data_IF_445918348735
#
_entry.id   IF_445918348735
#
_cell.length_a   1.000
_cell.length_b   1.000
_cell.length_c   1.000
_cell.angle_alpha   90.00
_cell.angle_beta   90.00
_cell.angle_gamma   90.00
#
_symmetry.space_group_name_H-M   'P 1'
#
loop_
_entity.id
_entity.type
_entity.pdbx_description
1 polymer ?
#
# COMPACT_ATOMS: atom_id res chain seq x y z
N UNK A 1 -8.86 11.59 -40.73
CA UNK A 1 -7.81 10.76 -39.45
C UNK A 1 -6.91 9.78 -40.60
N UNK A 2 -5.47 9.76 -40.35
CA UNK A 2 -4.84 9.18 -41.69
C UNK A 2 -4.59 8.00 -41.21
N UNK A 3 -4.77 7.24 -42.32
CA UNK A 3 -5.16 5.38 -42.40
C UNK A 3 -4.01 5.08 -41.38
N UNK A 4 -2.24 5.96 -41.26
CA UNK A 4 -1.55 5.33 -40.51
C UNK A 4 -1.63 4.68 -39.01
N UNK A 5 -2.87 5.25 -38.39
CA UNK A 5 -3.64 5.43 -37.26
C UNK A 5 -4.34 3.56 -37.04
N UNK A 6 -5.05 3.81 -37.88
CA UNK A 6 -5.43 2.43 -38.15
C UNK A 6 -4.85 0.73 -38.03
N UNK A 7 -3.81 1.47 -38.93
CA UNK A 7 -3.06 -0.12 -38.83
C UNK A 7 -2.11 -0.49 -37.87
N UNK A 8 -1.84 0.67 -36.94
CA UNK A 8 -1.20 0.24 -35.63
C UNK A 8 -1.82 -0.16 -34.56
N UNK A 9 -3.46 -0.68 -34.65
CA UNK A 9 -4.44 -1.27 -33.68
C UNK A 9 -4.92 -2.43 -33.83
N UNK A 10 -4.42 -2.61 -35.31
CA UNK A 10 -4.68 -4.34 -35.85
C UNK A 10 -3.25 -4.80 -35.63
N UNK A 11 -1.77 -4.79 -35.56
CA UNK A 11 -1.02 -5.16 -35.25
C UNK A 11 -1.04 -5.85 -33.49
N UNK A 12 -1.38 -4.81 -32.61
CA UNK A 12 -1.38 -4.89 -31.49
C UNK A 12 -2.13 -6.19 -30.88
N UNK A 13 -3.67 -6.30 -31.38
CA UNK A 13 -4.81 -7.31 -31.33
C UNK A 13 -4.17 -8.64 -31.73
N UNK A 14 -3.45 -8.80 -32.64
CA UNK A 14 -3.02 -10.26 -33.29
C UNK A 14 -1.50 -11.32 -32.09
N UNK A 15 -0.71 -10.07 -31.61
CA UNK A 15 0.41 -10.87 -30.48
C UNK A 15 -0.26 -11.60 -29.28
N UNK A 16 -1.82 -11.43 -29.05
CA UNK A 16 -2.44 -12.17 -28.01
C UNK A 16 -2.83 -13.31 -28.02
N UNK A 17 -2.83 -13.85 -28.64
CA UNK A 17 -3.77 -14.60 -29.54
C UNK A 17 -2.52 -16.59 -29.52
N UNK A 18 -1.55 -16.56 -28.85
CA UNK A 18 -0.34 -17.41 -28.94
C UNK A 18 -0.22 -17.77 -27.82
N UNK A 19 0.28 -17.65 -26.62
CA UNK A 19 0.59 -18.03 -25.35
C UNK A 19 -0.60 -18.89 -24.46
N UNK A 20 -1.27 -19.59 -24.88
CA UNK A 20 -1.71 -20.87 -23.81
C UNK A 20 -1.52 -21.91 -24.01
N UNK A 21 -0.92 -22.83 -22.97
CA UNK A 21 -0.37 -23.95 -23.11
C UNK A 21 0.68 -24.60 -22.51
N UNK A 22 1.13 -24.79 -20.92
CA UNK A 22 1.85 -25.91 -20.66
C UNK A 22 1.26 -25.84 -18.98
N UNK A 23 0.48 -26.36 -18.98
CA UNK A 23 0.57 -26.62 -17.25
C UNK A 23 0.95 -28.03 -16.94
N UNK A 24 1.72 -28.07 -16.01
CA UNK A 24 1.88 -29.09 -15.08
C UNK A 24 1.52 -29.33 -14.19
N UNK A 25 0.84 -30.39 -14.19
CA UNK A 25 -0.09 -30.90 -12.70
C UNK A 25 1.05 -31.75 -11.92
N UNK A 26 1.45 -31.49 -10.89
CA UNK A 26 2.13 -32.46 -9.86
C UNK A 26 1.20 -32.69 -9.17
N UNK A 27 0.63 -34.04 -8.45
CA UNK A 27 -0.43 -34.61 -7.43
C UNK A 27 0.97 -34.99 -6.74
N UNK A 28 1.06 -34.46 -5.73
CA UNK A 28 1.49 -34.86 -4.38
C UNK A 28 0.73 -36.03 -3.58
N UNK A 29 1.22 -36.88 -3.20
CA UNK A 29 0.69 -37.58 -2.26
C UNK A 29 0.54 -37.38 -0.57
N UNK A 30 -0.59 -37.47 -0.22
CA UNK A 30 -0.24 -37.23 1.36
C UNK A 30 0.45 -38.57 2.45
N UNK A 31 1.03 -37.72 3.09
CA UNK A 31 1.37 -38.67 4.51
C UNK A 31 1.27 -37.19 5.77
N UNK A 32 0.34 -37.72 6.28
CA UNK A 32 -0.14 -36.71 7.71
C UNK A 32 1.19 -37.45 8.83
N UNK A 33 1.40 -36.87 9.54
CA UNK A 33 2.53 -36.83 10.89
C UNK A 33 2.62 -35.77 11.07
N UNK A 34 2.41 -35.25 12.87
CA UNK A 34 2.98 -34.45 13.46
C UNK A 34 2.36 -33.10 13.92
N UNK A 35 1.29 -32.53 14.83
CA UNK A 35 0.79 -31.57 14.90
C UNK A 35 2.09 -31.18 15.80
N UNK A 36 3.39 -30.31 14.97
CA UNK A 36 4.08 -29.35 15.68
C UNK A 36 3.91 -27.85 14.86
N UNK A 37 2.85 -27.14 15.86
CA UNK A 37 3.17 -25.96 15.32
C UNK A 37 4.16 -25.23 14.84
N UNK A 38 4.06 -24.36 13.72
CA UNK A 38 5.73 -24.05 13.18
C UNK A 38 6.51 -23.08 14.20
N UNK A 39 7.22 -22.93 14.51
CA UNK A 39 8.01 -21.78 15.76
C UNK A 39 8.25 -20.70 14.71
N UNK A 40 7.01 -19.99 15.22
CA UNK A 40 6.97 -18.64 14.61
C UNK A 40 8.55 -17.42 14.98
N UNK A 41 9.08 -17.83 16.26
CA UNK A 41 9.68 -16.71 17.10
C UNK A 41 11.37 -17.14 15.62
N UNK A 42 10.78 -15.83 14.93
CA UNK A 42 11.91 -15.67 14.13
C UNK A 42 11.45 -14.84 12.44
N UNK A 43 10.45 -15.58 12.36
CA UNK A 43 9.77 -14.93 10.97
C UNK A 43 9.48 -13.43 11.27
N UNK A 44 9.99 -12.92 9.69
CA UNK A 44 9.70 -11.48 9.46
C UNK A 44 8.00 -11.98 9.00
N UNK A 45 6.76 -11.26 9.68
CA UNK A 45 5.37 -11.10 9.38
C UNK A 45 5.19 -10.70 8.29
N UNK A 46 5.67 -10.46 7.35
CA UNK A 46 5.67 -10.21 5.69
C UNK A 46 6.26 -10.99 4.51
N UNK A 47 5.87 -11.15 3.53
CA UNK A 47 6.95 -11.45 2.30
C UNK A 47 7.71 -10.30 1.68
N UNK A 48 9.35 -10.61 1.73
CA UNK A 48 9.51 -9.38 0.77
C UNK A 48 9.57 -10.20 -1.02
N UNK A 49 9.08 -9.27 -1.41
CA UNK A 49 9.65 -9.09 -3.08
C UNK A 49 9.61 -7.93 -3.52
N UNK A 50 11.40 -8.36 -3.88
CA UNK A 50 12.01 -7.23 -4.38
C UNK A 50 12.39 -5.85 -3.15
N UNK A 51 11.91 -4.78 -3.43
CA UNK A 51 12.23 -3.44 -2.51
C UNK A 51 10.27 -3.13 -1.87
N UNK A 52 9.33 -4.50 -2.25
CA UNK A 52 8.49 -4.34 -1.62
C UNK A 52 7.88 -5.12 -0.15
N UNK A 53 7.60 -4.87 0.74
CA UNK A 53 7.46 -6.17 1.63
C UNK A 53 5.62 -6.16 1.84
N UNK A 54 5.21 -7.50 2.05
CA UNK A 54 3.63 -7.47 1.40
C UNK A 54 3.24 -8.59 2.63
N UNK A 55 1.99 -8.22 2.65
CA UNK A 55 1.10 -9.53 3.63
C UNK A 55 -0.23 -10.11 2.43
N UNK A 56 -1.07 -10.79 3.24
CA UNK A 56 -2.37 -10.76 2.79
C UNK A 56 -3.04 -9.86 4.09
N UNK A 57 -4.15 -9.35 3.11
CA UNK A 57 -5.05 -8.63 4.46
C UNK A 57 -6.53 -8.71 3.78
N UNK A 58 -7.20 -9.29 3.86
CA UNK A 58 -8.61 -9.73 3.66
C UNK A 58 -8.82 -10.53 2.68
N UNK A 59 -7.72 -11.30 2.19
CA UNK A 59 -7.63 -12.43 1.12
C UNK A 59 -7.23 -11.18 -0.20
N UNK A 60 -6.72 -10.14 0.15
CA UNK A 60 -5.86 -9.13 -0.52
C UNK A 60 -4.18 -9.67 -0.31
N UNK A 61 -3.50 -9.16 -1.98
CA UNK A 61 -1.80 -9.17 -1.56
C UNK A 61 -1.57 -7.55 -0.95
N UNK A 62 -1.20 -7.04 0.14
CA UNK A 62 -1.16 -5.92 -0.12
C UNK A 62 0.17 -5.18 0.40
N UNK A 63 1.02 -4.59 -0.45
CA UNK A 63 2.28 -4.26 -0.05
C UNK A 63 2.70 -2.37 0.03
N UNK A 64 4.06 -2.41 0.12
CA UNK A 64 4.41 -1.33 0.58
C UNK A 64 5.79 -1.29 0.70
N UNK A 65 6.66 -0.09 0.65
CA UNK A 65 7.95 -0.05 0.59
C UNK A 65 8.35 0.42 2.05
N UNK A 66 9.59 0.48 2.48
CA UNK A 66 10.12 1.62 3.38
C UNK A 66 10.95 1.91 3.17
N UNK A 67 11.44 3.05 3.96
CA UNK A 67 13.16 4.11 3.93
C UNK A 67 13.08 3.89 5.33
N UNK A 68 14.34 3.65 5.71
CA UNK A 68 15.07 3.70 7.00
C UNK A 68 16.32 3.75 6.64
N UNK A 69 16.92 5.41 7.18
CA UNK A 69 17.96 5.91 7.96
C UNK A 69 19.16 4.87 7.83
N UNK A 70 20.25 4.64 6.97
CA UNK A 70 21.58 3.76 7.07
C UNK A 70 22.13 3.83 8.47
N UNK A 71 22.14 4.82 9.21
CA UNK A 71 22.47 5.55 10.45
C UNK A 71 21.80 5.53 11.98
N UNK A 72 20.71 5.05 11.59
CA UNK A 72 19.53 5.23 12.54
C UNK A 72 19.78 4.20 13.69
N UNK A 73 20.32 4.46 14.80
CA UNK A 73 20.45 3.58 16.22
C UNK A 73 19.68 2.69 16.56
N UNK A 74 19.56 1.27 16.80
CA UNK A 74 18.45 0.85 16.74
C UNK A 74 18.02 0.92 18.34
N UNK A 75 18.85 1.47 19.21
CA UNK A 75 18.31 1.41 20.41
C UNK A 75 17.75 2.87 20.96
N UNK A 76 17.42 3.78 19.46
CA UNK A 76 16.45 5.17 19.44
C UNK A 76 15.37 4.74 19.74
N UNK A 77 14.30 5.13 20.16
CA UNK A 77 12.97 5.30 19.92
C UNK A 77 12.50 6.62 18.78
N UNK A 78 12.09 5.84 17.62
CA UNK A 78 12.02 6.64 16.27
C UNK A 78 10.59 7.00 16.01
N UNK A 79 10.54 8.44 14.96
CA UNK A 79 9.20 8.25 14.17
C UNK A 79 8.84 7.51 13.46
N UNK A 80 7.52 7.60 13.32
CA UNK A 80 7.14 6.53 12.21
C UNK A 80 6.04 7.45 11.11
N UNK A 81 6.60 7.35 9.94
CA UNK A 81 5.78 8.51 9.12
C UNK A 81 4.90 7.09 8.08
N UNK A 82 3.69 7.83 7.73
CA UNK A 82 2.65 6.70 6.66
C UNK A 82 2.44 7.17 5.39
N UNK A 83 3.24 7.61 3.97
CA UNK A 83 3.07 8.54 3.20
C UNK A 83 2.26 8.20 1.78
N UNK A 84 1.18 8.48 1.71
CA UNK A 84 0.20 7.81 1.33
C UNK A 84 0.24 8.05 -0.07
N UNK A 85 0.35 7.83 -1.17
CA UNK A 85 -0.03 8.22 -3.14
C UNK A 85 -1.31 8.79 -3.43
N UNK A 86 -1.92 9.40 -4.26
CA UNK A 86 -2.72 10.31 -4.94
C UNK A 86 -3.24 8.50 -5.65
N UNK A 87 -4.82 8.85 -5.97
CA UNK A 87 -5.40 8.09 -6.91
C UNK A 87 -4.77 7.63 -8.42
N UNK A 88 -4.60 6.85 -9.06
CA UNK A 88 -3.84 6.14 -10.16
C UNK A 88 -2.41 6.58 -9.98
N UNK A 89 -1.66 6.38 -8.70
CA UNK A 89 -0.52 6.64 -8.87
C UNK A 89 0.29 5.42 -7.83
N UNK A 90 1.45 5.20 -7.35
CA UNK A 90 1.55 4.33 -6.38
C UNK A 90 2.51 4.44 -5.41
N UNK A 91 3.49 3.87 -4.76
CA UNK A 91 4.16 4.43 -3.52
C UNK A 91 5.80 4.43 -4.02
N UNK A 92 6.34 3.77 -5.01
CA UNK A 92 7.32 4.36 -5.97
C UNK A 92 7.05 5.91 -6.25
N UNK A 93 5.90 6.36 -7.01
CA UNK A 93 5.71 7.37 -7.62
C UNK A 93 5.81 8.77 -6.30
N UNK A 94 5.24 8.17 -5.12
CA UNK A 94 4.84 9.23 -4.02
C UNK A 94 5.96 9.35 -3.03
N UNK A 95 6.58 8.16 -2.77
CA UNK A 95 8.40 8.63 -2.47
C UNK A 95 9.09 9.08 -3.31
N UNK A 96 9.16 9.71 -4.50
CA UNK A 96 9.65 10.40 -5.80
C UNK A 96 8.64 11.61 -5.08
N UNK A 97 8.14 12.37 -5.30
CA UNK A 97 6.82 12.84 -4.75
C UNK A 97 7.10 13.92 -3.59
N UNK A 98 6.90 13.12 -2.61
CA UNK A 98 6.80 13.49 -1.18
C UNK A 98 8.59 14.01 -0.78
N UNK A 99 9.89 12.93 -1.74
CA UNK A 99 10.88 13.12 -1.07
C UNK A 99 11.00 12.57 0.53
N UNK A 100 10.35 12.40 1.26
CA UNK A 100 10.38 12.16 2.79
C UNK A 100 11.37 11.52 3.60
N UNK A 101 12.17 10.58 2.22
CA UNK A 101 13.37 9.85 2.25
C UNK A 101 14.47 10.82 3.19
N UNK A 102 14.42 12.22 2.17
CA UNK A 102 15.69 13.06 3.14
C UNK A 102 15.61 13.63 4.55
N UNK A 103 13.61 14.05 4.63
CA UNK A 103 13.80 14.21 5.66
C UNK A 103 13.80 12.59 6.98
N UNK A 104 13.77 11.76 6.21
CA UNK A 104 13.81 10.60 7.51
C UNK A 104 15.16 10.65 7.56
N UNK A 105 16.14 10.75 6.92
CA UNK A 105 17.47 10.78 7.27
C UNK A 105 18.15 11.81 7.92
N UNK A 106 17.86 13.30 7.61
CA UNK A 106 17.77 13.83 8.80
C UNK A 106 17.24 14.29 10.45
N UNK A 107 16.36 13.55 10.32
CA UNK A 107 15.15 13.36 11.52
C UNK A 107 15.16 12.13 12.53
N UNK A 108 16.16 11.20 11.66
CA UNK A 108 15.84 10.00 12.39
C UNK A 108 14.64 9.49 12.43
N UNK A 109 14.19 9.56 10.96
CA UNK A 109 12.83 8.77 11.53
C UNK A 109 12.73 7.44 10.15
N UNK A 110 11.61 6.65 10.25
CA UNK A 110 11.33 5.74 9.49
C UNK A 110 9.80 5.94 8.43
N UNK A 111 9.78 5.41 7.46
CA UNK A 111 8.67 5.77 6.34
C UNK A 111 8.51 4.87 5.56
N UNK A 112 7.61 4.64 5.48
CA UNK A 112 6.53 3.99 4.98
C UNK A 112 5.63 4.60 3.71
N UNK A 113 6.00 4.30 2.22
CA UNK A 113 4.71 4.41 1.26
C UNK A 113 4.28 3.07 1.22
N UNK A 114 2.73 2.49 1.80
CA UNK A 114 1.76 1.28 1.49
C UNK A 114 1.54 1.81 0.13
N UNK A 115 0.77 1.02 -0.88
CA UNK A 115 0.03 0.80 -2.25
C UNK A 115 -1.44 0.68 -1.92
N UNK A 116 -2.14 1.53 -2.63
CA UNK A 116 -3.09 1.01 -2.65
C UNK A 116 -3.33 -0.14 -3.22
N UNK A 117 -4.97 -0.53 -3.18
CA UNK A 117 -5.79 -1.46 -4.06
C UNK A 117 -5.91 -1.42 -6.10
N UNK A 118 -5.25 -2.38 -6.34
CA UNK A 118 -5.37 -2.25 -7.62
C UNK A 118 -6.80 -2.04 -8.50
N UNK A 119 -7.75 -1.23 -9.60
CA UNK A 119 -9.08 -2.24 -9.65
C UNK A 119 -9.36 -1.22 -10.51
N UNK A 120 -10.33 -1.58 -11.32
CA UNK A 120 -11.00 -1.21 -12.54
C UNK A 120 -11.85 0.02 -12.35
N UNK A 121 -11.39 1.06 -12.83
CA UNK A 121 -12.37 2.34 -12.96
C UNK A 121 -13.38 2.45 -13.81
N UNK A 122 -14.58 1.55 -13.81
CA UNK A 122 -15.57 1.41 -15.11
C UNK A 122 -16.00 2.85 -15.82
N UNK A 123 -15.99 3.94 -14.89
CA UNK A 123 -16.70 4.84 -14.42
C UNK A 123 -16.07 6.35 -15.86
N UNK A 124 -14.54 6.40 -15.68
CA UNK A 124 -13.67 7.00 -15.86
C UNK A 124 -12.75 6.48 -16.76
N UNK A 125 -11.95 5.32 -16.60
CA UNK A 125 -11.07 5.06 -16.88
C UNK A 125 -11.33 3.56 -17.56
N UNK A 126 -10.86 2.61 -18.41
CA UNK A 126 -10.66 1.24 -18.67
C UNK A 126 -9.12 0.67 -18.05
N UNK A 127 -8.46 1.34 -17.55
CA UNK A 127 -7.61 0.65 -17.09
C UNK A 127 -7.80 0.52 -15.78
N UNK A 128 -6.62 -0.30 -15.03
CA UNK A 128 -6.56 -1.00 -13.79
C UNK A 128 -5.42 0.31 -13.14
N UNK A 129 -6.49 1.28 -11.74
CA UNK A 129 -5.50 2.00 -11.13
C UNK A 129 -5.24 1.86 -9.36
N UNK A 130 -4.38 2.41 -9.08
CA UNK A 130 -4.74 2.07 -7.27
C UNK A 130 -5.72 3.39 -6.71
N UNK A 131 -6.07 2.88 -5.52
CA UNK A 131 -7.20 3.79 -4.73
C UNK A 131 -6.99 3.38 -3.79
N UNK A 132 -7.43 4.29 -2.63
CA UNK A 132 -7.87 4.45 -1.32
C UNK A 132 -9.14 4.27 -0.59
N UNK A 133 -9.46 3.28 0.22
CA UNK A 133 -11.22 4.08 0.21
C UNK A 133 -10.98 4.97 1.36
N UNK A 134 -11.09 6.05 0.93
CA UNK A 134 -10.93 7.61 1.76
C UNK A 134 -12.72 7.53 2.30
N UNK A 135 -13.99 6.43 2.51
CA UNK A 135 -14.73 6.65 2.90
C UNK A 135 -15.36 6.92 1.71
N UNK A 136 -15.77 8.58 1.21
CA UNK A 136 -16.77 9.02 0.39
C UNK A 136 -15.98 8.95 -1.06
N UNK A 137 -14.62 9.03 -1.16
CA UNK A 137 -13.31 8.85 -2.35
C UNK A 137 -12.54 7.63 -1.69
N UNK A 138 -11.96 6.48 -2.83
CA UNK A 138 -12.34 6.82 -4.11
C UNK A 138 -12.33 5.84 -4.76
N UNK A 139 -12.83 5.68 -6.02
CA UNK A 139 -12.75 4.60 -7.57
C UNK A 139 -13.53 3.36 -7.04
N UNK A 140 -12.71 2.39 -7.61
CA UNK A 140 -12.98 0.78 -6.86
C UNK A 140 -13.07 1.06 -5.67
N UNK A 141 -12.13 0.92 -4.96
CA UNK A 141 -11.87 0.88 -3.46
C UNK A 141 -12.69 1.28 -2.65
N UNK A 142 -13.14 2.25 -2.93
CA UNK A 142 -14.38 3.02 -1.81
C UNK A 142 -15.62 2.20 -2.09
N UNK A 143 -16.06 1.97 -3.35
CA UNK A 143 -17.09 1.08 -3.98
C UNK A 143 -17.45 0.37 -3.41
N UNK A 144 -15.94 -0.87 -3.17
CA UNK A 144 -15.91 -2.20 -2.55
C UNK A 144 -15.56 -2.23 -1.47
N UNK A 145 -15.38 -0.96 -0.35
CA UNK A 145 -15.42 -1.17 0.88
C UNK A 145 -14.30 -1.54 1.34
N UNK A 146 -13.29 -1.50 0.58
CA UNK A 146 -11.81 -2.08 0.75
C UNK A 146 -11.57 -1.23 1.97
N UNK A 147 -10.98 -2.46 3.14
CA UNK A 147 -10.44 -2.20 4.55
C UNK A 147 -9.08 -1.44 4.54
N UNK A 148 -8.61 -0.42 3.85
CA UNK A 148 -7.56 0.29 3.59
C UNK A 148 -7.27 0.89 5.14
N UNK A 149 -8.00 1.27 6.12
CA UNK A 149 -8.12 1.26 7.57
C UNK A 149 -7.51 0.52 8.25
N UNK A 150 -7.69 -0.72 8.14
CA UNK A 150 -7.16 -2.21 9.06
C UNK A 150 -5.76 -2.33 8.73
N UNK A 151 -5.79 -2.09 6.96
CA UNK A 151 -4.25 -2.46 6.42
C UNK A 151 -3.43 -1.84 7.05
N UNK A 152 -3.86 -0.08 6.92
CA UNK A 152 -2.28 0.53 7.49
C UNK A 152 -2.48 0.59 9.04
N UNK A 153 -3.66 0.01 9.73
CA UNK A 153 -3.13 -0.04 11.62
C UNK A 153 -2.37 -1.08 10.89
N UNK A 154 -2.43 -2.23 10.67
CA UNK A 154 -1.38 -3.44 10.43
C UNK A 154 -0.41 -3.40 10.08
N UNK A 155 0.21 -2.67 8.95
CA UNK A 155 1.37 -2.21 8.53
C UNK A 155 2.43 -1.07 9.89
N UNK A 156 1.37 -0.45 10.88
CA UNK A 156 1.94 0.01 11.80
C UNK A 156 2.33 -0.66 12.99
N UNK A 157 1.52 -1.78 13.24
CA UNK A 157 1.34 -2.87 14.11
C UNK A 157 2.98 -3.88 14.14
N UNK A 158 2.87 -4.03 12.68
CA UNK A 158 4.19 -4.97 11.96
C UNK A 158 4.94 -4.07 12.68
N UNK A 159 5.52 -2.78 12.14
CA UNK A 159 6.58 -1.54 12.34
C UNK A 159 6.76 -1.33 13.53
N UNK A 160 6.10 -1.30 14.70
CA UNK A 160 6.62 -1.23 15.83
C UNK A 160 7.04 -2.41 16.72
N UNK A 161 6.84 -3.89 16.53
CA UNK A 161 7.00 -5.12 16.37
C UNK A 161 8.10 -5.53 16.18
N UNK A 162 9.11 -4.84 15.36
CA UNK A 162 10.28 -4.97 14.51
C UNK A 162 11.28 -4.03 14.33
N UNK A 163 10.57 -2.70 14.86
CA UNK A 163 11.59 -1.54 15.40
C UNK A 163 11.01 -0.90 16.18
N UNK A 164 12.18 -0.32 16.93
CA UNK A 164 12.19 0.56 18.11
C UNK A 164 11.08 1.95 17.51
N UNK A 165 10.02 1.98 17.82
CA UNK A 165 9.26 2.90 17.24
C UNK A 165 8.28 3.50 18.08
N UNK A 166 8.49 5.00 18.33
CA UNK A 166 7.86 5.65 19.40
C UNK A 166 6.61 5.80 19.06
N UNK A 167 5.36 4.89 19.80
CA UNK A 167 4.17 5.16 19.48
C UNK A 167 3.58 6.51 19.71
N UNK A 168 3.78 7.57 20.50
CA UNK A 168 3.54 9.21 20.44
C UNK A 168 4.11 9.65 19.12
N UNK A 169 5.08 9.30 18.38
CA UNK A 169 5.34 10.24 16.86
C UNK A 169 5.13 9.14 16.11
N UNK A 170 3.46 8.65 15.59
CA UNK A 170 2.96 8.23 14.38
C UNK A 170 2.56 8.86 14.13
N UNK A 171 2.48 9.08 12.56
CA UNK A 171 2.01 10.20 11.55
C UNK A 171 1.45 9.67 10.22
N UNK A 172 0.66 10.62 9.80
CA UNK A 172 -0.18 10.17 8.23
C UNK A 172 0.28 11.10 7.65
N UNK A 173 0.61 10.81 6.32
CA UNK A 173 0.67 11.74 5.33
C UNK A 173 -0.30 11.32 3.86
N UNK A 174 -0.19 12.23 3.00
CA UNK A 174 -0.75 11.82 1.68
C UNK A 174 -1.20 12.90 0.92
N UNK A 175 -0.97 12.46 -0.84
CA UNK A 175 -1.38 13.75 -1.68
C UNK A 175 -2.81 13.22 -2.71
N UNK A 176 -3.90 14.27 -2.73
CA UNK A 176 -4.87 13.64 -2.86
C UNK A 176 -6.04 12.84 -2.30
N UNK A 177 -6.25 11.73 -3.28
CA UNK A 177 -6.63 10.15 -2.39
C UNK A 177 -5.94 9.91 -1.19
N UNK A 178 -4.70 10.07 -1.24
CA UNK A 178 -3.90 9.46 -0.11
C UNK A 178 -4.12 10.46 1.03
N UNK A 179 -4.13 11.90 1.22
CA UNK A 179 -4.79 12.82 1.68
C UNK A 179 -6.13 12.39 2.30
N UNK A 180 -7.38 12.34 1.54
CA UNK A 180 -8.63 11.76 2.24
C UNK A 180 -8.45 10.69 2.99
N UNK A 181 -7.18 9.82 2.53
CA UNK A 181 -7.39 8.50 3.66
C UNK A 181 -6.20 8.93 4.91
N UNK A 182 -5.77 10.11 4.51
CA UNK A 182 -4.59 10.13 5.76
C UNK A 182 -5.46 11.10 6.97
N UNK A 183 -7.04 11.34 6.63
CA UNK A 183 -7.76 12.09 7.38
C UNK A 183 -9.12 11.24 7.70
N UNK A 184 -9.03 10.77 6.77
CA UNK A 184 -9.87 9.20 7.29
C UNK A 184 -9.34 8.42 8.87
N UNK A 185 -7.74 8.32 8.52
CA UNK A 185 -7.22 7.43 10.07
C UNK A 185 -7.07 8.76 11.19
N UNK A 186 -6.82 9.92 10.31
CA UNK A 186 -7.27 10.71 11.66
C UNK A 186 -8.20 10.95 12.59
N UNK A 187 -9.61 10.20 11.62
CA UNK A 187 -11.23 10.09 12.51
C UNK A 187 -10.60 8.80 13.18
N UNK A 188 -10.73 7.48 12.38
CA UNK A 188 -11.36 6.61 12.57
C UNK A 188 -9.63 5.53 13.31
N UNK A 189 -8.54 6.13 13.50
CA UNK A 189 -7.73 5.47 14.36
C UNK A 189 -6.75 6.47 15.12
N UNK A 190 -7.46 7.57 15.24
CA UNK A 190 -7.10 8.61 16.26
C UNK A 190 -6.19 8.50 17.48
N UNK A 191 -6.40 7.17 17.77
CA UNK A 191 -5.57 6.19 18.89
C UNK A 191 -4.32 5.78 18.47
N UNK A 192 -3.74 5.61 17.38
CA UNK A 192 -2.29 5.58 16.84
C UNK A 192 -1.87 6.51 16.31
N UNK A 193 -2.67 7.25 15.28
CA UNK A 193 -1.71 9.06 14.59
C UNK A 193 -1.70 9.85 15.56
N UNK A 194 -0.78 10.65 16.02
CA UNK A 194 -0.35 11.85 16.78
C UNK A 194 -1.12 12.93 15.98
N UNK A 195 -0.38 12.95 14.56
CA UNK A 195 -0.62 13.64 13.72
C UNK A 195 -0.78 13.63 12.14
N UNK A 196 -1.73 14.36 11.13
CA UNK A 196 -1.67 13.74 9.90
C UNK A 196 -1.63 15.23 8.89
N UNK A 197 -0.90 14.91 8.14
CA UNK A 197 0.03 16.23 6.88
C UNK A 197 -1.26 15.78 5.77
N UNK A 198 -1.79 16.57 5.07
CA UNK A 198 -2.68 16.77 4.06
C UNK A 198 -2.10 17.36 2.75
N UNK A 199 -2.49 16.94 1.53
CA UNK A 199 -2.08 18.11 0.55
C UNK A 199 -3.10 17.90 -0.91
N UNK A 200 -3.50 18.47 -1.26
CA UNK A 200 -4.49 18.73 -2.56
C UNK A 200 -5.53 18.16 -2.46
N UNK A 201 -6.13 17.91 -1.23
CA UNK A 201 -7.51 17.59 -0.68
C UNK A 201 -8.04 18.22 0.26
N UNK A 202 -9.54 18.34 0.27
CA UNK A 202 -10.51 19.04 0.95
C UNK A 202 -10.82 17.96 2.34
N UNK A 203 -11.18 18.22 3.49
CA UNK A 203 -11.64 17.75 4.52
C UNK A 203 -13.10 17.50 4.18
N UNK A 204 -13.85 16.36 3.83
CA UNK A 204 -15.12 16.03 3.42
C UNK A 204 -15.37 15.09 5.09
N UNK A 205 -16.48 16.29 5.88
CA UNK A 205 -17.65 15.45 6.87
C UNK A 205 -18.89 15.27 7.02
N UNK A 206 -19.07 15.03 5.69
CA UNK A 206 -20.71 14.85 5.29
C UNK A 206 -20.88 13.26 5.76
N UNK A 207 -19.66 12.10 5.21
CA UNK A 207 -20.21 10.99 5.40
C UNK A 207 -19.82 9.95 6.26
N UNK A 208 -19.26 10.80 8.01
CA UNK A 208 -18.16 10.36 8.62
C UNK A 208 -19.90 9.98 9.89
N UNK A 209 -21.05 9.34 9.65
CA UNK A 209 -22.57 9.48 10.38
C UNK A 209 -22.55 7.99 10.66
#
# INVERSE_FOLDING_TARGET
MPVEFMHRMTIVALLFLTGILSGCLTTKDGSHDGDDLPDTSGQIPYIEDGIFKCIDHEGLSRCWQTHIPDDLDPTESVPLIIDMHGYASDSTAQRKLSSFDTIADEEGAIVIYPDGVLGLNMVWDLEENQAWNAGWCCAHSAKEGIDDVGFIEKIVNISVGIHNIDSSRIYASGWSNGCAMSQRLAMESSHIFAAVGCMAMYLVTEHLE
#
